data_IF_672609569139
#
_entry.id   IF_672609569139
#
_cell.length_a   1.000
_cell.length_b   1.000
_cell.length_c   1.000
_cell.angle_alpha   90.00
_cell.angle_beta   90.00
_cell.angle_gamma   90.00
#
_symmetry.space_group_name_H-M   'P 1'
#
loop_
_entity.id
_entity.type
_entity.pdbx_description
1 polymer ?
#
# COMPACT_ATOMS: atom_id res chain seq x y z
N UNK A 1 -8.20 10.19 -15.84
CA UNK A 1 -7.67 8.96 -17.15
C UNK A 1 -6.52 9.93 -17.97
N UNK A 2 -6.35 10.76 -17.88
CA UNK A 2 -4.96 11.51 -18.66
C UNK A 2 -3.37 11.16 -18.37
N UNK A 3 -3.65 11.13 -17.01
CA UNK A 3 -2.29 10.66 -16.58
C UNK A 3 -1.62 9.35 -16.83
N UNK A 4 -2.61 8.28 -17.09
CA UNK A 4 -2.69 7.06 -17.25
C UNK A 4 -2.57 6.38 -18.64
N UNK A 5 -2.83 7.33 -19.42
CA UNK A 5 -3.11 7.05 -21.00
C UNK A 5 -2.02 6.84 -21.56
N UNK A 6 -1.39 4.97 -22.37
CA UNK A 6 -0.66 4.96 -23.03
C UNK A 6 0.21 4.46 -21.94
N UNK A 7 -0.30 4.26 -20.67
CA UNK A 7 1.03 3.12 -19.84
C UNK A 7 0.60 1.86 -19.90
N UNK A 8 2.12 1.46 -19.82
CA UNK A 8 1.68 0.01 -19.90
C UNK A 8 1.93 -0.89 -18.31
N UNK A 9 2.68 0.03 -17.41
CA UNK A 9 3.48 -0.53 -15.98
C UNK A 9 3.02 0.88 -15.34
N UNK A 10 2.82 0.49 -14.33
CA UNK A 10 2.47 1.48 -13.04
C UNK A 10 3.13 1.47 -11.70
N UNK A 11 4.22 2.21 -11.40
CA UNK A 11 5.01 1.57 -10.01
C UNK A 11 4.33 2.55 -9.06
N UNK A 12 4.23 2.21 -8.03
CA UNK A 12 3.75 3.23 -6.75
C UNK A 12 4.21 2.43 -5.66
N UNK A 13 4.87 3.79 -4.94
CA UNK A 13 5.51 3.56 -3.79
C UNK A 13 5.09 5.00 -2.68
N UNK A 14 3.94 4.84 -2.99
CA UNK A 14 3.40 5.12 -1.74
C UNK A 14 3.18 4.71 -0.23
N UNK A 15 3.15 5.72 0.62
CA UNK A 15 2.98 5.08 2.07
C UNK A 15 3.38 6.16 2.68
N UNK A 16 2.64 5.74 4.06
CA UNK A 16 2.51 7.18 4.91
C UNK A 16 3.48 7.17 5.53
N UNK A 17 4.18 8.80 5.59
CA UNK A 17 4.95 8.86 6.61
C UNK A 17 5.11 8.43 8.38
N UNK A 18 6.35 8.16 8.56
CA UNK A 18 5.72 7.42 10.25
C UNK A 18 6.04 8.99 11.16
N UNK A 19 4.99 9.97 11.39
CA UNK A 19 4.75 10.59 12.25
C UNK A 19 3.60 11.18 12.74
N UNK A 20 3.23 11.25 13.39
CA UNK A 20 1.97 11.73 14.51
C UNK A 20 0.79 11.68 13.26
N UNK A 21 0.82 12.37 12.77
CA UNK A 21 -0.01 13.40 11.71
C UNK A 21 0.04 11.96 10.31
N UNK A 22 1.03 11.31 9.79
CA UNK A 22 0.91 10.42 9.10
C UNK A 22 0.21 8.91 9.16
N UNK A 23 0.20 8.86 10.33
CA UNK A 23 -0.42 7.65 11.65
C UNK A 23 -1.47 7.64 11.90
N UNK A 24 -2.36 8.82 12.54
CA UNK A 24 -3.52 9.01 13.20
C UNK A 24 -4.17 10.12 12.53
N UNK A 25 -3.87 10.64 11.83
CA UNK A 25 -4.25 12.04 10.68
C UNK A 25 -5.01 11.62 9.55
N UNK A 26 -6.33 11.90 8.50
CA UNK A 26 -6.16 11.56 7.44
C UNK A 26 -5.57 12.05 6.45
N UNK A 27 -5.30 11.60 5.16
CA UNK A 27 -6.50 9.96 5.08
C UNK A 27 -6.17 9.24 5.51
N UNK A 28 -6.77 8.20 6.40
CA UNK A 28 -6.12 7.08 6.55
C UNK A 28 -5.94 5.80 6.32
N UNK A 29 -6.17 5.73 4.57
CA UNK A 29 -6.08 4.85 3.46
C UNK A 29 -5.87 5.45 2.35
N UNK A 30 -4.66 6.15 2.80
CA UNK A 30 -4.38 7.03 1.42
C UNK A 30 -3.83 6.27 0.12
N UNK A 31 -2.58 4.93 0.53
CA UNK A 31 -2.47 3.75 -0.21
C UNK A 31 -3.52 3.13 -1.08
N UNK A 32 -5.00 2.91 -0.42
CA UNK A 32 -5.39 1.92 -0.83
C UNK A 32 -6.30 3.15 -1.93
N UNK A 33 -6.55 3.79 -1.00
CA UNK A 33 -7.58 4.46 -2.13
C UNK A 33 -6.94 5.55 -3.52
N UNK A 34 -5.45 5.50 -3.40
CA UNK A 34 -4.69 5.65 -4.24
C UNK A 34 -4.66 4.72 -5.62
N UNK A 35 -4.28 3.54 -4.40
CA UNK A 35 -4.47 2.69 -5.93
C UNK A 35 -5.76 2.08 -6.37
N UNK A 36 -6.54 2.26 -5.94
CA UNK A 36 -8.06 2.54 -6.34
C UNK A 36 -7.99 3.50 -7.41
N UNK A 37 -8.07 4.01 -7.40
CA UNK A 37 -8.22 6.09 -7.61
C UNK A 37 -7.43 5.37 -9.35
N UNK A 38 -6.25 5.14 -9.35
CA UNK A 38 -5.04 4.46 -10.29
C UNK A 38 -5.99 3.12 -10.90
N UNK A 39 -6.63 1.98 -10.45
CA UNK A 39 -6.94 1.17 -11.40
C UNK A 39 -7.98 1.50 -12.02
N UNK A 40 -8.77 2.46 -11.23
CA UNK A 40 -10.21 3.00 -11.89
C UNK A 40 -9.84 3.88 -12.98
N UNK A 41 -8.89 4.37 -13.43
CA UNK A 41 -8.12 5.25 -14.37
C UNK A 41 -7.43 4.48 -15.37
N UNK A 42 -6.82 3.74 -15.36
CA UNK A 42 -6.28 2.51 -16.08
C UNK A 42 -7.48 1.88 -16.61
N UNK A 43 -8.59 1.21 -15.81
CA UNK A 43 -9.82 0.52 -16.86
C UNK A 43 -10.70 1.79 -17.57
N UNK A 44 -10.86 3.39 -17.17
CA UNK A 44 -11.38 4.10 -17.81
C UNK A 44 -10.55 4.04 -19.23
N UNK A 45 -8.99 4.73 -19.75
CA UNK A 45 -8.38 4.15 -20.57
C UNK A 45 -8.47 3.39 -21.26
N UNK A 46 -8.97 2.49 -21.31
CA UNK A 46 -9.46 1.17 -21.81
C UNK A 46 -8.26 0.77 -22.77
N UNK A 47 -7.14 0.60 -22.54
CA UNK A 47 -5.94 0.15 -22.43
C UNK A 47 -5.61 -1.18 -23.57
N UNK A 48 -5.37 -0.97 -24.80
CA UNK A 48 -5.17 -2.43 -25.68
C UNK A 48 -4.34 -3.60 -25.41
N UNK A 49 -3.83 -3.59 -24.19
CA UNK A 49 -2.59 -4.36 -23.27
C UNK A 49 -3.21 -4.46 -21.70
N UNK A 50 -2.52 -5.60 -21.30
CA UNK A 50 -2.99 -5.47 -19.62
C UNK A 50 -1.58 -4.30 -19.06
N UNK A 51 -2.70 -3.96 -18.64
CA UNK A 51 -1.37 -2.69 -17.60
C UNK A 51 -0.41 -3.85 -15.84
N UNK A 52 0.31 -3.34 -16.00
CA UNK A 52 0.57 -3.69 -14.72
C UNK A 52 0.87 -2.92 -13.56
N UNK A 53 0.07 -3.44 -12.52
CA UNK A 53 0.23 -2.29 -11.26
C UNK A 53 1.09 -3.13 -10.20
N UNK A 54 2.47 -2.46 -9.88
CA UNK A 54 3.36 -2.93 -9.21
C UNK A 54 3.59 -1.71 -8.03
N UNK A 55 3.12 -2.49 -6.57
CA UNK A 55 2.72 -1.44 -5.49
C UNK A 55 4.24 -2.24 -4.54
N UNK A 56 5.09 -0.88 -4.06
CA UNK A 56 5.91 -1.15 -2.92
C UNK A 56 5.59 -1.71 -1.90
N UNK A 57 5.87 -2.32 -1.17
CA UNK A 57 5.88 -3.18 0.13
C UNK A 57 6.68 -2.10 1.29
N UNK A 58 5.90 -1.88 2.35
CA UNK A 58 6.73 -1.51 3.15
C UNK A 58 7.58 -2.78 4.09
N UNK A 59 8.79 -2.64 4.99
CA UNK A 59 9.27 -3.43 5.48
C UNK A 59 8.28 -3.78 6.87
N UNK A 60 7.29 -3.46 7.23
CA UNK A 60 6.36 -3.31 8.51
C UNK A 60 5.03 -4.41 8.07
N UNK A 61 5.22 -4.60 6.23
CA UNK A 61 4.33 -5.87 5.91
C UNK A 61 5.04 -6.81 5.46
N UNK A 62 4.47 -8.08 6.72
CA UNK A 62 5.27 -9.67 6.62
C UNK A 62 5.07 -9.75 4.56
N UNK A 63 6.09 -10.28 4.32
CA UNK A 63 6.01 -10.80 2.83
C UNK A 63 5.66 -12.35 3.61
N UNK A 64 4.70 -13.01 3.06
CA UNK A 64 4.11 -14.35 3.36
C UNK A 64 4.64 -15.52 2.11
N UNK A 65 5.27 -14.75 0.80
CA UNK A 65 6.14 -16.05 -0.10
C UNK A 65 7.18 -15.95 0.72
N UNK A 66 8.04 -15.21 1.73
CA UNK A 66 9.14 -15.63 2.26
C UNK A 66 8.91 -16.33 3.66
N UNK A 67 9.51 -17.57 3.92
CA UNK A 67 9.28 -17.54 5.50
C UNK A 67 10.25 -16.98 6.52
N UNK A 68 9.58 -15.70 6.50
CA UNK A 68 10.31 -14.85 7.72
C UNK A 68 9.89 -15.53 8.67
N UNK A 69 11.05 -15.95 10.19
CA UNK A 69 10.56 -16.49 11.48
C UNK A 69 9.95 -15.59 12.39
N UNK A 70 9.27 -15.17 12.59
CA UNK A 70 8.56 -14.16 13.54
C UNK A 70 9.03 -14.76 14.62
N UNK A 71 9.92 -14.05 15.81
CA UNK A 71 10.28 -14.23 17.36
C UNK A 71 8.70 -13.91 18.11
N UNK A 72 8.51 -14.69 19.50
CA UNK A 72 8.15 -14.21 20.15
C UNK A 72 7.55 -12.87 20.50
N UNK A 73 8.67 -12.23 20.89
CA UNK A 73 8.68 -11.08 21.75
C UNK A 73 8.09 -9.96 19.94
N UNK A 74 8.56 -10.10 18.66
CA UNK A 74 8.19 -9.33 17.74
C UNK A 74 6.82 -9.73 18.01
N UNK A 75 6.24 -10.76 17.90
CA UNK A 75 4.51 -10.70 17.85
C UNK A 75 4.08 -10.09 19.01
N UNK A 76 4.47 -9.79 20.43
CA UNK A 76 3.91 -9.45 21.18
C UNK A 76 4.15 -7.75 21.19
N UNK A 77 5.61 -6.99 20.36
CA UNK A 77 5.82 -5.73 20.35
C UNK A 77 4.51 -5.45 19.00
N UNK A 78 4.39 -6.03 17.97
CA UNK A 78 3.40 -5.81 16.57
C UNK A 78 2.20 -6.16 17.09
N UNK A 79 1.65 -6.97 18.39
CA UNK A 79 0.23 -6.76 19.13
C UNK A 79 -0.23 -5.94 19.47
N UNK A 80 1.08 -5.26 20.54
CA UNK A 80 0.94 -3.67 21.09
C UNK A 80 0.66 -2.44 20.44
N UNK A 81 1.50 -2.69 19.32
CA UNK A 81 1.46 -1.61 17.92
C UNK A 81 -0.09 -1.45 17.48
N UNK A 82 -0.30 -2.54 17.09
CA UNK A 82 -1.84 -2.96 16.16
C UNK A 82 -3.23 -2.43 17.66
N UNK A 83 -2.36 -2.68 18.77
CA UNK A 83 -3.47 -2.48 19.50
C UNK A 83 -3.82 -0.35 19.84
N UNK A 84 -2.35 -0.12 19.93
CA UNK A 84 -2.02 1.12 19.90
C UNK A 84 -2.18 2.22 18.50
N UNK A 85 -2.17 1.94 17.33
CA UNK A 85 -2.07 2.46 16.14
C UNK A 85 -3.57 2.07 15.87
N UNK A 86 -4.76 3.11 15.54
CA UNK A 86 -6.05 2.84 14.49
C UNK A 86 -6.13 1.77 13.28
N UNK A 87 -7.02 0.80 13.16
CA UNK A 87 -6.70 -0.01 12.30
C UNK A 87 -6.82 0.50 10.61
N UNK A 88 -5.98 0.51 10.06
CA UNK A 88 -5.86 1.57 8.78
C UNK A 88 -6.40 0.94 7.67
#
# INVERSE_FOLDING_TARGET
AGHVSGCDTVASCLGHTMNWKGIYGHPRKLVTDATRRLCDAIKASKPEKPARYVLMNTAGNRNLDLPEPISFVERCVVGLIRLLVPPH
#
